data_IF_299490310204
#
_entry.id   IF_299490310204
#
_cell.length_a   1.000
_cell.length_b   1.000
_cell.length_c   1.000
_cell.angle_alpha   90.00
_cell.angle_beta   90.00
_cell.angle_gamma   90.00
#
_symmetry.space_group_name_H-M   'P 1'
#
loop_
_entity.id
_entity.type
_entity.pdbx_description
1 polymer ?
#
# COMPACT_ATOMS: atom_id res chain seq x y z
N UNK A 1 10.29 -1.17 14.98
CA UNK A 1 9.00 -0.47 14.34
C UNK A 1 9.39 0.01 12.95
N UNK A 2 8.60 -0.11 12.13
CA UNK A 2 9.19 0.30 11.02
C UNK A 2 7.22 0.88 10.52
N UNK A 3 7.96 2.40 10.15
CA UNK A 3 6.90 3.61 10.41
C UNK A 3 7.36 4.10 8.63
N UNK A 4 6.03 3.40 7.83
CA UNK A 4 5.61 4.17 6.51
C UNK A 4 5.53 5.37 6.46
N UNK A 5 7.05 6.26 6.25
CA UNK A 5 6.81 7.92 5.60
C UNK A 5 7.48 7.17 4.25
N UNK A 6 7.19 8.02 3.17
CA UNK A 6 7.97 7.61 1.72
C UNK A 6 9.64 8.10 1.81
N UNK A 7 9.67 6.83 1.41
CA UNK A 7 11.81 6.93 1.18
C UNK A 7 12.00 8.22 0.08
N UNK A 8 13.19 8.64 0.87
CA UNK A 8 14.10 9.63 -0.29
C UNK A 8 14.42 8.72 -0.91
N UNK A 9 14.67 8.50 -2.50
CA UNK A 9 16.16 7.80 -3.45
C UNK A 9 17.12 9.16 -3.34
N UNK A 10 17.84 8.83 -2.61
CA UNK A 10 19.85 9.51 -3.35
C UNK A 10 19.71 9.12 -4.64
N UNK A 11 19.87 10.00 -5.86
CA UNK A 11 20.36 9.82 -6.75
C UNK A 11 21.46 9.47 -7.13
N UNK A 12 22.54 9.89 -5.85
CA UNK A 12 24.09 9.74 -6.43
C UNK A 12 24.31 8.13 -5.64
N UNK A 13 23.61 7.43 -4.93
CA UNK A 13 24.03 5.72 -4.45
C UNK A 13 23.40 5.19 -5.37
N UNK A 14 22.47 5.54 -6.41
CA UNK A 14 22.02 4.68 -7.55
C UNK A 14 22.93 4.68 -8.72
N UNK A 15 23.67 6.11 -8.92
CA UNK A 15 24.26 6.06 -10.17
C UNK A 15 25.77 5.16 -9.54
N UNK A 16 26.71 5.81 -7.88
CA UNK A 16 27.58 4.46 -7.61
C UNK A 16 27.43 3.06 -7.88
N UNK A 17 25.90 2.52 -7.38
CA UNK A 17 25.58 1.18 -6.97
C UNK A 17 24.82 0.48 -8.34
N UNK A 18 24.41 1.33 -9.17
CA UNK A 18 23.35 1.06 -9.98
C UNK A 18 22.22 0.40 -9.41
N UNK A 19 21.59 0.17 -8.26
CA UNK A 19 20.27 0.00 -7.62
C UNK A 19 20.35 0.61 -6.62
N UNK A 20 18.89 1.09 -5.74
CA UNK A 20 18.60 2.06 -4.89
C UNK A 20 18.87 0.82 -3.64
N UNK A 21 19.80 0.70 -3.15
CA UNK A 21 20.63 -0.02 -1.65
C UNK A 21 21.10 1.03 -1.11
N UNK A 22 21.00 0.87 0.32
CA UNK A 22 21.70 1.83 1.03
C UNK A 22 22.65 1.01 2.41
N UNK A 23 23.07 -0.23 1.29
CA UNK A 23 24.34 -0.98 2.35
C UNK A 23 25.60 -0.07 2.39
N UNK A 24 25.79 0.52 3.44
CA UNK A 24 27.34 0.85 3.47
C UNK A 24 28.40 -0.52 3.33
N UNK A 25 29.18 -0.45 2.50
CA UNK A 25 30.04 -1.55 2.52
C UNK A 25 31.33 -1.52 3.47
N UNK A 26 30.76 -2.40 4.84
CA UNK A 26 31.87 -2.42 6.02
C UNK A 26 31.46 -4.28 6.37
N UNK A 27 32.14 -4.94 5.39
CA UNK A 27 32.66 -6.19 5.94
C UNK A 27 32.19 -7.25 4.94
N UNK A 28 32.51 -7.26 3.68
CA UNK A 28 32.52 -8.42 2.45
C UNK A 28 34.37 -8.90 2.40
N UNK A 29 35.06 -8.85 3.18
CA UNK A 29 36.43 -9.98 2.70
C UNK A 29 35.98 -10.87 1.29
N UNK A 30 36.52 -10.48 0.09
CA UNK A 30 36.38 -11.31 -0.89
C UNK A 30 37.31 -12.13 -0.78
N UNK A 31 37.20 -13.56 -0.08
CA UNK A 31 38.14 -14.42 -0.25
C UNK A 31 38.27 -14.85 -1.79
N UNK A 32 39.37 -15.75 -1.64
CA UNK A 32 39.83 -15.88 -3.01
C UNK A 32 39.08 -17.17 -3.85
N UNK A 33 38.23 -18.06 -2.83
CA UNK A 33 37.05 -18.62 -2.80
C UNK A 33 36.17 -17.99 -3.77
N UNK A 34 35.63 -17.15 -3.35
CA UNK A 34 34.25 -15.93 -4.11
C UNK A 34 34.77 -15.53 -5.58
N UNK A 35 35.95 -14.89 -5.08
CA UNK A 35 36.37 -15.08 -6.92
C UNK A 35 36.26 -15.70 -7.89
N UNK A 36 37.14 -16.87 -7.36
CA UNK A 36 37.01 -18.08 -8.13
C UNK A 36 35.51 -18.87 -8.71
N UNK A 37 34.48 -18.35 -7.44
CA UNK A 37 33.25 -19.42 -7.75
C UNK A 37 32.49 -17.84 -9.21
N UNK A 38 32.70 -16.93 -8.44
CA UNK A 38 32.03 -15.81 -9.62
C UNK A 38 32.83 -15.60 -11.01
N UNK A 39 34.37 -16.16 -11.27
CA UNK A 39 35.11 -16.49 -12.54
C UNK A 39 34.49 -17.89 -13.29
N UNK A 40 33.77 -18.57 -12.31
CA UNK A 40 33.13 -19.47 -12.76
C UNK A 40 32.06 -19.44 -13.74
N UNK A 41 31.37 -18.64 -13.02
CA UNK A 41 29.96 -18.49 -13.42
C UNK A 41 30.07 -17.60 -14.35
N UNK A 42 30.63 -15.99 -14.57
CA UNK A 42 31.33 -15.54 -15.69
C UNK A 42 31.24 -16.74 -16.83
N UNK A 43 32.04 -17.46 -17.14
CA UNK A 43 32.40 -18.33 -17.86
C UNK A 43 31.32 -19.45 -18.38
N UNK A 44 30.47 -19.63 -17.36
CA UNK A 44 29.08 -19.89 -17.63
C UNK A 44 28.15 -19.76 -18.39
N UNK A 45 28.35 -18.62 -18.42
CA UNK A 45 27.17 -16.95 -18.86
C UNK A 45 27.92 -16.45 -19.99
N UNK A 46 29.30 -16.19 -20.45
CA UNK A 46 29.85 -15.58 -21.62
C UNK A 46 31.13 -16.48 -21.27
N UNK A 47 31.03 -17.49 -22.23
CA UNK A 47 32.27 -18.32 -22.50
C UNK A 47 32.98 -17.73 -23.70
N UNK A 48 34.42 -18.02 -23.79
CA UNK A 48 35.64 -17.33 -24.20
C UNK A 48 34.91 -17.24 -25.82
N UNK A 49 34.32 -18.19 -26.37
CA UNK A 49 34.10 -17.79 -27.66
C UNK A 49 32.90 -16.80 -28.46
N UNK A 50 32.10 -16.44 -27.39
CA UNK A 50 31.30 -15.29 -27.64
C UNK A 50 32.09 -13.99 -28.01
N UNK A 51 32.11 -13.92 -29.60
CA UNK A 51 32.04 -12.55 -30.17
C UNK A 51 31.12 -11.44 -29.81
N UNK A 52 31.97 -10.40 -28.91
CA UNK A 52 31.50 -9.44 -28.73
C UNK A 52 31.22 -8.47 -30.14
N UNK A 53 30.42 -7.67 -29.52
CA UNK A 53 30.56 -6.61 -31.40
C UNK A 53 31.66 -5.91 -30.34
N UNK A 54 32.27 -5.47 -31.23
CA UNK A 54 33.64 -4.28 -30.90
C UNK A 54 32.95 -3.19 -30.69
N UNK A 55 32.43 -2.04 -29.98
CA UNK A 55 32.11 -0.89 -29.81
C UNK A 55 33.54 -0.34 -29.84
N UNK A 56 33.92 0.26 -31.30
CA UNK A 56 35.00 0.94 -31.08
C UNK A 56 35.35 2.21 -30.53
N UNK A 57 36.11 1.74 -29.09
CA UNK A 57 36.54 3.31 -28.66
C UNK A 57 37.49 4.41 -29.94
N UNK A 58 36.54 5.13 -29.90
CA UNK A 58 36.58 6.77 -30.07
C UNK A 58 36.25 7.49 -30.21
N UNK A 59 36.24 8.30 -28.94
CA UNK A 59 35.07 9.87 -28.68
C UNK A 59 36.04 10.22 -27.42
N UNK A 60 37.23 10.57 -27.59
CA UNK A 60 37.83 11.65 -26.71
C UNK A 60 37.22 13.04 -26.48
N UNK A 61 35.88 13.00 -26.03
CA UNK A 61 35.33 14.22 -25.86
C UNK A 61 35.51 14.58 -24.27
N UNK A 62 36.75 16.06 -24.14
CA UNK A 62 37.02 16.79 -22.66
C UNK A 62 35.43 17.39 -22.40
N UNK A 63 34.68 16.03 -21.51
CA UNK A 63 33.78 16.56 -21.31
C UNK A 63 33.88 17.56 -20.04
N UNK A 64 33.61 19.09 -20.09
CA UNK A 64 33.84 19.51 -19.13
C UNK A 64 32.46 19.55 -18.15
N UNK A 65 33.03 19.08 -16.74
CA UNK A 65 32.24 18.65 -16.04
C UNK A 65 30.98 19.50 -15.63
N UNK A 66 30.06 20.23 -15.85
CA UNK A 66 29.25 20.92 -15.19
C UNK A 66 28.97 20.69 -14.04
N UNK A 67 28.25 21.92 -13.54
CA UNK A 67 28.78 22.12 -11.99
C UNK A 67 27.42 21.21 -11.62
N UNK A 68 27.41 19.74 -10.55
CA UNK A 68 26.07 19.31 -10.15
C UNK A 68 25.65 19.79 -9.41
N UNK A 69 24.70 20.70 -9.95
CA UNK A 69 23.75 21.39 -9.50
C UNK A 69 22.75 20.46 -8.09
N UNK A 70 22.42 20.81 -6.90
CA UNK A 70 22.75 20.41 -5.58
C UNK A 70 21.23 20.05 -6.08
N UNK A 71 20.03 18.70 -6.34
CA UNK A 71 19.50 18.61 -6.93
C UNK A 71 19.21 17.80 -5.97
N UNK A 72 17.97 18.33 -4.97
CA UNK A 72 17.45 17.88 -3.47
C UNK A 72 15.91 16.82 -3.70
N UNK A 73 16.66 15.68 -3.17
CA UNK A 73 16.15 14.62 -2.85
C UNK A 73 14.45 15.13 -3.70
N UNK A 74 14.21 14.44 -4.74
CA UNK A 74 12.83 14.35 -5.26
C UNK A 74 11.35 13.82 -4.06
N UNK A 75 10.68 14.48 -3.74
CA UNK A 75 9.45 13.68 -2.86
C UNK A 75 8.87 13.38 -3.72
N UNK A 76 8.36 11.78 -3.46
CA UNK A 76 7.86 10.89 -4.02
C UNK A 76 6.57 10.77 -2.82
N UNK A 77 5.35 11.04 -2.87
CA UNK A 77 4.20 10.90 -3.02
C UNK A 77 3.89 9.66 -2.08
N UNK A 78 3.69 9.17 -1.30
CA UNK A 78 3.03 8.00 -0.61
C UNK A 78 2.12 7.67 -1.66
N UNK A 79 1.38 6.36 -2.13
CA UNK A 79 0.59 5.96 -2.96
C UNK A 79 -0.87 6.33 -2.38
N UNK A 80 -1.63 6.68 -3.08
CA UNK A 80 -3.28 6.89 -2.38
C UNK A 80 -3.98 5.72 -1.92
N UNK A 81 -4.86 5.10 -1.12
CA UNK A 81 -5.96 4.39 -0.87
C UNK A 81 -6.36 4.15 -2.12
N UNK A 82 -6.59 4.42 -3.40
CA UNK A 82 -7.05 4.32 -4.54
C UNK A 82 -6.28 3.90 -5.45
N UNK A 83 -4.94 4.53 -5.43
CA UNK A 83 -3.98 3.63 -6.08
C UNK A 83 -3.71 2.29 -5.78
N UNK A 84 -3.88 2.41 -4.18
CA UNK A 84 -3.25 0.76 -3.98
C UNK A 84 -4.34 -0.04 -3.86
N UNK A 85 -5.72 0.22 -3.91
CA UNK A 85 -6.78 -0.50 -4.41
C UNK A 85 -6.39 -1.14 -6.07
N UNK A 86 -6.58 0.00 -7.27
CA UNK A 86 -6.04 -0.63 -8.65
C UNK A 86 -5.02 -1.59 -8.14
N UNK A 87 -3.59 -1.34 -7.58
CA UNK A 87 -2.48 -1.97 -7.68
C UNK A 87 -2.96 -3.34 -7.01
N UNK A 88 -3.68 -3.66 -6.34
CA UNK A 88 -4.09 -4.64 -5.32
C UNK A 88 -4.38 -6.11 -6.62
N UNK A 89 -4.07 -7.12 -5.45
CA UNK A 89 -4.63 -8.26 -6.33
C UNK A 89 -6.51 -8.83 -6.33
N UNK A 90 -6.75 -9.16 -7.28
CA UNK A 90 -8.19 -9.42 -7.13
C UNK A 90 -8.68 -9.77 -6.14
N UNK A 91 -7.96 -11.19 -5.50
CA UNK A 91 -8.54 -11.53 -4.12
C UNK A 91 -8.81 -10.38 -3.32
N UNK A 92 -8.01 -9.43 -2.78
CA UNK A 92 -7.89 -8.22 -2.23
C UNK A 92 -9.15 -7.11 -2.39
N UNK A 93 -9.50 -6.94 -3.72
CA UNK A 93 -10.26 -6.12 -4.74
C UNK A 93 -11.86 -6.76 -4.45
N UNK A 94 -12.02 -8.43 -4.41
CA UNK A 94 -13.23 -8.79 -4.39
C UNK A 94 -13.41 -8.82 -2.69
N UNK A 95 -12.46 -8.90 -1.81
CA UNK A 95 -12.82 -8.80 -0.25
C UNK A 95 -13.23 -7.44 0.26
N UNK A 96 -12.62 -6.36 -0.52
CA UNK A 96 -12.80 -4.49 -0.27
C UNK A 96 -14.30 -4.95 -0.92
N UNK A 97 -14.82 -5.26 -1.71
CA UNK A 97 -15.94 -4.99 -2.79
C UNK A 97 -17.07 -6.02 -1.87
N UNK A 98 -17.04 -6.92 -1.59
CA UNK A 98 -17.77 -7.84 -0.78
C UNK A 98 -18.43 -7.15 1.21
N UNK A 99 -16.61 -6.02 1.52
CA UNK A 99 -17.04 -6.23 2.70
C UNK A 99 -17.23 -4.29 2.67
N UNK A 100 -17.51 -4.14 1.44
CA UNK A 100 -18.13 -2.36 1.89
C UNK A 100 -19.10 -2.58 1.40
N UNK A 101 -19.73 -3.41 0.60
CA UNK A 101 -21.51 -3.54 0.34
C UNK A 101 -22.21 -4.41 1.50
N UNK A 102 -21.03 -5.22 2.05
CA UNK A 102 -21.94 -5.64 3.59
C UNK A 102 -22.13 -4.55 4.62
N UNK A 103 -21.12 -3.42 4.58
CA UNK A 103 -21.61 -2.36 5.32
C UNK A 103 -22.38 -0.94 4.92
N UNK A 104 -22.21 -1.32 3.56
CA UNK A 104 -23.46 -0.04 2.95
C UNK A 104 -24.91 -0.81 2.80
N UNK A 105 -25.08 -1.60 3.50
CA UNK A 105 -26.62 -2.30 3.64
C UNK A 105 -27.05 -1.82 4.22
N UNK A 106 -26.63 -0.76 5.61
CA UNK A 106 -27.34 0.10 6.83
C UNK A 106 -27.47 1.27 6.24
N UNK A 107 -29.27 1.65 6.95
CA UNK A 107 -29.72 2.78 6.18
C UNK A 107 -28.68 3.92 6.92
N UNK A 108 -28.30 5.03 5.84
CA UNK A 108 -28.34 6.84 5.93
C UNK A 108 -26.45 6.63 5.77
N UNK A 109 -25.84 5.15 5.70
CA UNK A 109 -24.56 5.67 5.62
C UNK A 109 -24.12 6.44 4.49
N UNK A 110 -23.11 7.15 4.62
CA UNK A 110 -22.56 7.74 3.19
C UNK A 110 -21.04 6.88 3.60
N UNK A 111 -20.39 6.74 1.93
CA UNK A 111 -18.63 6.68 1.78
C UNK A 111 -18.58 7.69 1.13
N UNK A 112 -17.32 8.14 1.88
CA UNK A 112 -16.26 9.27 1.30
C UNK A 112 -14.82 8.34 1.22
N UNK A 113 -14.16 8.33 0.03
CA UNK A 113 -12.74 8.12 -0.35
C UNK A 113 -11.77 9.28 -0.17
N UNK A 114 -10.82 8.98 0.89
CA UNK A 114 -9.82 9.78 1.08
C UNK A 114 -8.58 9.34 0.72
N UNK A 115 -7.67 9.99 0.64
CA UNK A 115 -5.90 9.46 0.60
C UNK A 115 -5.83 8.73 0.89
N UNK A 116 -5.87 8.59 2.36
CA UNK A 116 -5.50 7.06 3.64
C UNK A 116 -6.73 6.18 3.60
N UNK A 117 -8.05 6.77 3.35
CA UNK A 117 -9.04 5.41 4.02
C UNK A 117 -9.73 5.56 3.27
N UNK A 118 -10.80 4.19 2.96
CA UNK A 118 -12.40 4.76 2.58
C UNK A 118 -13.14 4.38 3.91
N UNK A 119 -13.89 5.94 4.05
CA UNK A 119 -14.49 5.92 5.25
C UNK A 119 -16.29 5.94 4.78
N UNK A 120 -16.47 5.28 5.82
CA UNK A 120 -18.49 4.59 5.51
C UNK A 120 -18.81 5.41 7.03
N UNK A 121 -19.51 6.71 7.01
CA UNK A 121 -20.36 7.15 8.31
C UNK A 121 -21.62 7.95 8.19
N UNK A 122 -22.26 7.47 9.42
CA UNK A 122 -23.52 8.33 9.28
C UNK A 122 -23.57 9.58 10.16
N UNK A 123 -23.53 10.41 9.22
CA UNK A 123 -23.74 12.00 9.50
C UNK A 123 -22.64 12.32 9.87
N UNK A 124 -22.43 12.53 11.63
CA UNK A 124 -21.58 12.54 12.62
C UNK A 124 -20.26 11.34 12.78
N UNK A 125 -21.31 10.08 12.75
CA UNK A 125 -20.87 9.02 13.32
C UNK A 125 -19.56 8.19 12.55
N UNK A 126 -18.22 7.93 12.98
CA UNK A 126 -17.82 7.39 11.70
C UNK A 126 -18.35 5.89 12.49
N UNK A 127 -18.43 4.89 11.17
CA UNK A 127 -18.87 3.42 11.56
C UNK A 127 -17.35 2.28 10.92
N UNK A 128 -17.28 2.66 10.05
CA UNK A 128 -16.12 2.32 9.26
C UNK A 128 -15.43 2.52 8.90
N UNK A 129 -14.01 2.72 9.00
CA UNK A 129 -12.42 2.63 7.88
C UNK A 129 -12.09 1.52 7.73
N UNK A 130 -11.79 1.82 5.91
CA UNK A 130 -11.10 0.51 5.41
C UNK A 130 -9.77 1.32 4.89
N UNK A 131 -8.66 0.31 5.20
CA UNK A 131 -7.45 0.83 4.87
C UNK A 131 -6.17 -0.31 3.76
N UNK A 132 -5.52 -0.22 3.40
CA UNK A 132 -4.86 -1.29 2.39
C UNK A 132 -3.21 -0.90 3.27
N UNK A 133 -2.83 -2.19 3.43
CA UNK A 133 -1.59 -2.25 3.96
C UNK A 133 -0.35 -3.08 2.98
N UNK A 134 -0.12 -3.23 2.04
CA UNK A 134 0.47 -4.67 1.48
C UNK A 134 -0.18 -5.00 0.68
N UNK A 135 -0.29 -6.64 1.13
CA UNK A 135 -1.20 -7.31 0.65
C UNK A 135 -2.68 -7.60 1.26
N UNK A 136 -2.83 -6.90 2.45
CA UNK A 136 -3.63 -6.84 3.79
C UNK A 136 -4.91 -5.58 3.46
N UNK A 137 -5.84 -6.20 3.63
CA UNK A 137 -6.85 -5.00 4.14
C UNK A 137 -7.23 -4.87 5.14
N UNK A 138 -7.21 -3.74 5.75
CA UNK A 138 -7.53 -3.52 7.49
C UNK A 138 -8.72 -2.65 7.56
N UNK A 139 -9.81 -3.19 8.32
CA UNK A 139 -10.77 -2.51 8.60
C UNK A 139 -11.08 -2.19 9.86
N UNK A 140 -11.59 -0.76 10.48
CA UNK A 140 -11.48 -0.07 11.55
C UNK A 140 -12.78 -0.13 12.23
N UNK A 141 -13.52 -0.02 13.11
CA UNK A 141 -14.41 -0.56 13.66
C UNK A 141 -14.89 0.41 14.66
N UNK A 142 -15.98 1.30 15.12
CA UNK A 142 -16.19 1.87 16.26
C UNK A 142 -16.79 1.46 17.21
N UNK A 143 -16.10 0.41 17.61
CA UNK A 143 -16.53 -0.85 19.25
C UNK A 143 -15.48 -0.36 20.02
N UNK A 144 -15.66 -1.15 21.35
CA UNK A 144 -14.68 -1.21 22.27
C UNK A 144 -14.13 -2.48 21.82
N UNK A 145 -13.19 -2.64 21.91
CA UNK A 145 -12.21 -4.00 22.02
C UNK A 145 -12.85 -5.20 22.85
N UNK A 146 -13.09 -4.50 23.69
CA UNK A 146 -13.67 -5.04 25.19
C UNK A 146 -14.93 -6.30 24.37
N UNK A 147 -15.88 -5.64 23.94
CA UNK A 147 -16.68 -5.99 23.26
C UNK A 147 -16.60 -7.28 21.87
N UNK A 148 -14.83 -7.34 21.64
CA UNK A 148 -15.01 -8.28 20.43
C UNK A 148 -14.90 -9.59 21.00
N UNK A 149 -14.57 -10.60 20.62
CA UNK A 149 -14.27 -12.09 20.75
C UNK A 149 -12.43 -11.96 20.42
N UNK A 150 -12.35 -12.09 21.64
CA UNK A 150 -10.26 -13.23 21.57
C UNK A 150 -9.92 -13.32 20.40
N UNK A 151 -11.34 -14.47 19.92
CA UNK A 151 -10.56 -15.19 18.54
C UNK A 151 -10.58 -14.79 17.36
N UNK A 152 -11.16 -13.58 17.14
CA UNK A 152 -11.09 -12.21 15.72
C UNK A 152 -9.91 -11.93 16.00
N UNK A 153 -8.78 -11.72 16.84
CA UNK A 153 -7.64 -11.07 17.24
C UNK A 153 -7.54 -9.58 16.94
N UNK A 154 -8.30 -9.11 17.06
CA UNK A 154 -8.45 -7.42 17.15
C UNK A 154 -7.28 -7.06 17.51
N UNK A 155 -6.84 -5.73 17.36
CA UNK A 155 -5.75 -4.93 18.02
C UNK A 155 -6.67 -3.52 18.05
N UNK A 156 -6.29 -3.29 19.36
CA UNK A 156 -6.55 -1.67 19.90
C UNK A 156 -5.39 -0.95 19.37
N UNK A 157 -6.31 0.68 18.48
CA UNK A 157 -5.71 1.69 17.88
C UNK A 157 -6.50 2.54 18.34
N UNK A 158 -6.94 2.80 19.91
CA UNK A 158 -7.41 4.04 20.33
C UNK A 158 -6.25 5.29 20.78
N UNK A 159 -4.73 4.77 21.25
CA UNK A 159 -4.12 4.94 20.69
C UNK A 159 -3.30 6.28 20.18
N UNK A 160 -3.63 6.17 18.71
CA UNK A 160 -3.56 6.51 17.69
C UNK A 160 -5.04 7.80 17.34
N UNK A 161 -4.16 9.47 17.13
CA UNK A 161 -5.29 10.13 17.15
C UNK A 161 -6.38 10.20 15.90
N UNK A 162 -5.88 9.59 14.77
CA UNK A 162 -6.64 9.00 13.60
C UNK A 162 -7.53 7.90 13.89
N UNK A 163 -7.23 7.24 14.39
CA UNK A 163 -7.93 6.12 14.98
C UNK A 163 -9.10 6.00 16.39
N UNK A 164 -8.64 7.14 16.97
CA UNK A 164 -9.44 7.07 18.32
C UNK A 164 -11.05 7.16 17.95
N UNK A 165 -11.88 7.68 16.93
CA UNK A 165 -13.13 7.47 16.45
C UNK A 165 -13.69 6.00 16.04
N UNK A 166 -12.61 4.80 15.91
CA UNK A 166 -12.60 4.05 15.24
C UNK A 166 -11.26 2.76 15.95
N UNK A 167 -11.23 2.03 17.19
CA UNK A 167 -9.99 2.23 17.66
C UNK A 167 -10.37 0.40 17.29
N UNK A 168 -10.94 -0.21 17.14
CA UNK A 168 -10.48 -1.76 16.64
C UNK A 168 -10.33 -1.66 15.43
N UNK A 169 -9.27 -2.79 15.68
CA UNK A 169 -8.61 -2.81 13.74
C UNK A 169 -8.73 -4.30 13.84
N UNK A 170 -9.44 -4.82 12.60
CA UNK A 170 -9.36 -6.29 12.12
C UNK A 170 -8.38 -6.04 11.47
N UNK A 171 -7.26 -7.08 10.75
CA UNK A 171 -6.69 -7.61 9.78
C UNK A 171 -6.96 -8.80 8.58
N UNK A 172 -7.38 -8.31 7.43
CA UNK A 172 -8.06 -9.22 6.78
C UNK A 172 -6.80 -9.89 5.56
N UNK A 173 -6.53 -10.97 6.07
CA UNK A 173 -5.66 -11.43 4.85
C UNK A 173 -6.66 -13.23 4.59
N UNK A 174 -7.47 -13.43 5.02
CA UNK A 174 -8.03 -14.80 4.47
C UNK A 174 -9.56 -15.01 4.44
N UNK A 175 -10.30 -15.27 3.84
CA UNK A 175 -11.87 -15.49 4.02
C UNK A 175 -12.08 -15.75 4.80
N UNK A 176 -11.37 -16.65 6.30
CA UNK A 176 -12.20 -16.63 7.57
C UNK A 176 -11.94 -15.06 8.21
N UNK A 177 -10.76 -14.71 8.06
CA UNK A 177 -11.24 -12.40 8.74
C UNK A 177 -12.09 -12.17 7.65
N UNK A 178 -12.80 -12.54 6.48
CA UNK A 178 -13.97 -11.63 6.06
C UNK A 178 -15.31 -11.81 6.79
N UNK A 179 -15.55 -13.50 6.80
CA UNK A 179 -16.34 -13.97 7.83
C UNK A 179 -16.55 -13.22 8.99
N UNK A 180 -15.42 -12.87 10.09
CA UNK A 180 -15.33 -12.36 11.26
C UNK A 180 -15.32 -10.96 11.02
N UNK A 181 -15.00 -10.24 9.96
CA UNK A 181 -15.38 -8.80 9.69
C UNK A 181 -17.08 -8.48 9.58
N UNK A 182 -17.71 -9.63 8.64
CA UNK A 182 -18.77 -9.38 8.82
C UNK A 182 -19.79 -9.22 9.90
N UNK A 183 -19.31 -10.27 10.89
CA UNK A 183 -19.66 -10.73 12.28
C UNK A 183 -19.50 -9.21 13.27
N UNK A 184 -18.39 -8.75 13.31
CA UNK A 184 -18.24 -7.69 14.01
C UNK A 184 -18.99 -6.25 13.21
N UNK A 185 -18.91 -6.16 12.19
CA UNK A 185 -19.71 -5.34 11.40
C UNK A 185 -21.03 -4.92 12.01
N UNK A 186 -21.76 -6.39 12.15
CA UNK A 186 -23.22 -6.48 12.79
C UNK A 186 -23.07 -6.07 13.93
N UNK A 187 -22.00 -6.72 14.89
CA UNK A 187 -22.00 -6.11 16.18
C UNK A 187 -22.06 -4.59 16.39
N UNK A 188 -21.14 -4.01 15.47
CA UNK A 188 -21.06 -2.89 15.41
C UNK A 188 -22.14 -1.56 14.91
N UNK A 189 -23.08 -2.33 14.44
CA UNK A 189 -24.57 -1.77 13.67
C UNK A 189 -25.18 -2.08 15.08
N UNK A 190 -25.45 -3.09 15.52
CA UNK A 190 -26.15 -3.33 16.46
C UNK A 190 -26.18 -2.13 17.76
N UNK A 191 -24.72 -2.37 18.51
CA UNK A 191 -24.02 -1.37 19.47
C UNK A 191 -24.61 -0.04 18.76
N UNK A 192 -24.58 0.65 17.44
CA UNK A 192 -25.26 1.95 17.26
C UNK A 192 -26.82 2.15 17.00
N UNK A 193 -27.44 1.18 16.67
CA UNK A 193 -28.69 0.83 16.63
C UNK A 193 -29.09 1.24 14.96
N UNK A 194 -28.12 0.95 14.17
CA UNK A 194 -28.51 0.79 12.57
C UNK A 194 -29.09 -0.27 11.88
N UNK A 195 -30.27 0.40 11.63
CA UNK A 195 -30.96 -0.30 11.02
C UNK A 195 -30.81 -1.08 9.31
N UNK A 196 -30.97 -1.90 9.07
CA UNK A 196 -31.06 -2.74 7.58
C UNK A 196 -31.52 -2.19 6.86
N UNK A 197 -31.24 -2.01 5.48
CA UNK A 197 -32.01 -1.13 4.19
C UNK A 197 -32.55 -2.59 3.18
N UNK A 198 -33.48 -2.74 3.17
CA UNK A 198 -34.29 -3.91 2.30
C UNK A 198 -34.32 -3.47 0.87
N UNK A 199 -33.61 -2.18 0.36
CA UNK A 199 -33.86 -2.15 -0.95
C UNK A 199 -32.24 -1.71 -1.47
N UNK A 200 -31.26 -2.59 -0.68
CA UNK A 200 -30.44 -1.86 -0.89
C UNK A 200 -29.64 -3.13 -2.36
N UNK A 201 -28.74 -1.99 -3.27
CA UNK A 201 -28.33 -2.54 -4.25
C UNK A 201 -26.94 -2.77 -4.03
N UNK A 202 -26.24 -3.58 -4.49
CA UNK A 202 -24.77 -3.78 -4.36
C UNK A 202 -24.32 -2.93 -5.80
N UNK A 203 -23.06 -2.65 -4.83
CA UNK A 203 -22.82 -1.45 -5.59
C UNK A 203 -20.98 -1.41 -6.11
N UNK A 204 -20.72 -1.03 -6.98
CA UNK A 204 -19.17 -1.66 -7.71
C UNK A 204 -18.40 -1.01 -6.76
N UNK A 205 -17.45 -1.24 -5.71
CA UNK A 205 -16.87 -0.44 -4.82
C UNK A 205 -15.37 -0.20 -5.79
N UNK A 206 -14.93 -1.32 -7.20
CA UNK A 206 -13.82 -0.56 -7.55
C UNK A 206 -13.96 0.18 -8.60
N UNK A 207 -15.34 0.43 -8.85
CA UNK A 207 -15.81 1.41 -9.99
C UNK A 207 -15.69 2.87 -9.46
N UNK A 208 -16.00 2.94 -8.33
CA UNK A 208 -16.35 4.22 -7.20
C UNK A 208 -14.96 4.21 -7.02
N UNK A 209 -13.97 3.77 -7.00
CA UNK A 209 -12.65 3.50 -6.31
C UNK A 209 -11.56 4.63 -7.67
N UNK A 210 -12.29 3.58 -8.92
CA UNK A 210 -11.53 4.60 -10.33
C UNK A 210 -12.29 5.86 -10.27
N UNK A 211 -13.75 6.09 -10.45
CA UNK A 211 -14.04 7.52 -11.11
C UNK A 211 -13.56 8.39 -9.88
N UNK A 212 -13.20 8.48 -8.06
CA UNK A 212 -12.31 9.07 -7.19
C UNK A 212 -10.80 9.28 -7.63
N UNK A 213 -10.30 8.51 -8.43
CA UNK A 213 -8.87 8.40 -8.91
C UNK A 213 -8.75 9.41 -10.29
N UNK A 214 -9.74 9.07 -10.94
CA UNK A 214 -9.68 9.69 -12.63
C UNK A 214 -10.66 11.20 -12.70
N UNK A 215 -12.01 10.85 -11.80
CA UNK A 215 -12.82 11.75 -11.72
C UNK A 215 -12.34 13.44 -10.88
N UNK A 216 -11.22 13.40 -10.33
CA UNK A 216 -10.05 14.59 -9.69
C UNK A 216 -9.67 15.32 -10.95
N UNK A 217 -9.41 14.35 -11.81
CA UNK A 217 -8.23 15.54 -12.69
C UNK A 217 -9.09 16.28 -14.37
N UNK A 218 -10.34 16.21 -13.98
CA UNK A 218 -11.20 17.22 -14.95
C UNK A 218 -11.75 18.20 -13.88
N UNK A 219 -11.39 18.86 -12.77
CA UNK A 219 -11.79 19.98 -12.06
C UNK A 219 -10.64 20.65 -12.05
N UNK A 220 -9.53 20.63 -12.85
CA UNK A 220 -8.15 20.64 -12.87
C UNK A 220 -7.63 21.79 -14.12
N UNK A 221 -9.06 21.74 -14.70
CA UNK A 221 -8.35 23.10 -16.10
C UNK A 221 -9.42 24.26 -15.80
N UNK A 222 -9.28 25.16 -14.84
CA UNK A 222 -9.94 26.36 -14.98
C UNK A 222 -8.71 27.49 -13.96
#
# INVERSE_FOLDING_TARGET
>A
MRTYLGKFIDENAVLENGFPASVKEEGFDVDEKVRGAALRDEQKYYPADYVAYEETAAMDTAYEAEPIADDKPKYIPSPTFAQKMLRADEVLQDRYDELKNYALRFKKLKTRISKKFDSINQGRLHFVKLSVAGKTLKLFLNMDINETDPKFHCKDMSDKKTYVTVPVLLRIKSGRAVRYAKILIDQCAALHGLKENPKFEEIDSIAMVEQFLYGQNEDGEE
#
